data_IF_956452274506
#
_entry.id   IF_956452274506
#
_cell.length_a   1.000
_cell.length_b   1.000
_cell.length_c   1.000
_cell.angle_alpha   90.00
_cell.angle_beta   90.00
_cell.angle_gamma   90.00
#
_symmetry.space_group_name_H-M   'P 1'
#
loop_
_entity.id
_entity.type
_entity.pdbx_description
1 polymer ?
#
# COMPACT_ATOMS: atom_id res chain seq x y z
N UNK A 1 -0.68 20.58 -8.37
CA UNK A 1 -1.98 20.89 -8.98
C UNK A 1 -1.75 22.34 -9.99
N UNK A 2 -2.23 22.09 -11.32
CA UNK A 2 -2.85 22.76 -12.17
C UNK A 2 -4.19 22.83 -12.34
N UNK A 3 -4.84 23.83 -12.49
CA UNK A 3 -6.18 23.80 -12.50
C UNK A 3 -6.95 24.65 -13.67
N UNK A 4 -7.47 24.99 -14.21
CA UNK A 4 -8.36 25.58 -14.62
C UNK A 4 -9.21 26.47 -14.33
N UNK A 5 -10.14 27.83 -14.78
CA UNK A 5 -10.52 28.62 -13.96
C UNK A 5 -11.55 27.66 -13.71
N UNK A 6 -12.19 26.83 -15.00
CA UNK A 6 -13.24 26.04 -14.72
C UNK A 6 -13.68 24.91 -13.47
N UNK A 7 -12.33 24.07 -13.25
CA UNK A 7 -12.07 23.34 -12.23
C UNK A 7 -11.75 24.12 -10.84
N UNK A 8 -11.62 25.41 -11.26
CA UNK A 8 -11.40 26.25 -9.73
C UNK A 8 -12.98 26.73 -9.24
N UNK A 9 -14.13 26.78 -10.21
CA UNK A 9 -14.98 27.64 -9.92
C UNK A 9 -16.29 26.54 -9.77
N UNK A 10 -15.68 24.87 -10.16
CA UNK A 10 -16.09 23.83 -9.65
C UNK A 10 -15.89 23.39 -8.14
N UNK A 11 -14.79 23.62 -7.65
CA UNK A 11 -14.30 23.22 -6.98
C UNK A 11 -14.80 24.51 -5.55
N UNK A 12 -15.14 25.75 -5.83
CA UNK A 12 -15.44 26.78 -5.14
C UNK A 12 -16.66 26.72 -4.88
N UNK A 13 -17.68 25.98 -5.81
CA UNK A 13 -18.88 25.62 -5.15
C UNK A 13 -19.10 24.28 -4.55
N UNK A 14 -18.46 23.05 -4.69
CA UNK A 14 -18.57 22.28 -4.25
C UNK A 14 -17.80 22.35 -2.66
N UNK A 15 -17.15 23.06 -2.22
CA UNK A 15 -16.76 23.86 -0.84
C UNK A 15 -18.14 24.11 -0.56
N UNK A 16 -18.41 25.31 -0.91
CA UNK A 16 -19.86 26.25 -0.66
C UNK A 16 -20.86 25.05 -0.30
N UNK A 17 -21.41 24.47 -1.34
CA UNK A 17 -22.11 23.20 -1.29
C UNK A 17 -21.52 22.58 0.56
N UNK A 18 -20.36 21.81 0.71
CA UNK A 18 -20.21 21.25 1.96
C UNK A 18 -20.26 22.11 2.73
N UNK A 19 -20.22 23.54 3.02
CA UNK A 19 -20.56 24.17 4.30
C UNK A 19 -21.85 24.73 4.65
N UNK A 20 -22.28 23.85 3.46
CA UNK A 20 -24.22 23.97 3.38
C UNK A 20 -25.07 22.76 4.31
N UNK A 21 -24.49 22.07 3.84
CA UNK A 21 -24.15 20.16 4.30
C UNK A 21 -24.01 20.20 5.61
N UNK A 22 -22.83 20.78 6.16
CA UNK A 22 -22.11 20.14 6.93
C UNK A 22 -21.51 21.74 8.05
N UNK A 23 -22.30 21.86 8.68
CA UNK A 23 -22.21 23.44 8.87
C UNK A 23 -21.37 23.15 10.48
N UNK A 24 -20.72 22.22 10.68
CA UNK A 24 -19.82 22.11 12.02
C UNK A 24 -18.28 22.52 11.22
N UNK A 25 -18.48 22.09 10.20
CA UNK A 25 -16.61 22.00 9.26
C UNK A 25 -17.20 23.07 8.11
N UNK A 26 -18.17 24.01 8.52
CA UNK A 26 -18.01 25.57 7.56
C UNK A 26 -17.18 25.91 7.21
N UNK A 27 -16.24 26.53 8.66
CA UNK A 27 -14.83 27.21 8.35
C UNK A 27 -13.92 26.65 7.39
N UNK A 28 -13.55 25.28 7.91
CA UNK A 28 -12.57 24.52 6.87
C UNK A 28 -12.96 24.57 5.51
N UNK A 29 -14.47 24.48 5.10
CA UNK A 29 -14.35 24.51 3.44
C UNK A 29 -14.32 26.00 3.03
N UNK A 30 -14.99 27.32 3.60
CA UNK A 30 -14.66 28.68 3.21
C UNK A 30 -12.67 28.94 3.23
N UNK A 31 -11.98 28.01 3.98
CA UNK A 31 -10.84 28.26 3.46
C UNK A 31 -10.25 27.90 2.46
N UNK A 32 -11.08 26.62 1.86
CA UNK A 32 -10.67 25.65 1.00
C UNK A 32 -11.00 26.32 -0.48
N UNK A 33 -12.38 27.01 -0.37
CA UNK A 33 -13.17 28.25 -1.35
C UNK A 33 -12.04 29.34 -1.53
N UNK A 34 -11.80 29.77 -0.90
CA UNK A 34 -10.60 31.34 -0.64
C UNK A 34 -9.33 30.46 -1.19
N UNK A 35 -9.13 29.74 -1.17
CA UNK A 35 -7.58 29.18 -1.46
C UNK A 35 -7.98 28.68 -2.82
N UNK A 36 -8.88 28.14 -4.14
CA UNK A 36 -9.03 27.80 -4.78
C UNK A 36 -9.63 29.24 -5.89
N UNK A 37 -10.58 29.77 -5.21
CA UNK A 37 -10.76 31.41 -5.79
C UNK A 37 -9.53 32.30 -5.74
N UNK A 38 -8.73 32.30 -5.03
CA UNK A 38 -7.10 33.37 -4.89
C UNK A 38 -6.20 32.73 -5.89
N UNK A 39 -6.05 31.38 -5.53
CA UNK A 39 -5.17 30.76 -6.46
C UNK A 39 -3.67 30.87 -5.65
N UNK A 40 -3.93 30.53 -4.76
CA UNK A 40 -2.81 30.80 -3.52
C UNK A 40 -1.96 29.34 -3.84
N UNK A 41 -1.05 29.68 -4.52
CA UNK A 41 -0.12 28.31 -5.08
C UNK A 41 0.65 27.49 -3.56
N UNK A 42 0.93 28.23 -2.81
CA UNK A 42 1.95 27.46 -1.75
C UNK A 42 0.36 26.21 -1.28
N UNK A 43 -0.69 26.82 -0.89
CA UNK A 43 -1.65 26.27 -0.75
C UNK A 43 -2.35 25.47 -0.76
N UNK A 44 -2.21 25.78 -2.49
CA UNK A 44 -2.63 24.74 -3.52
C UNK A 44 -1.84 23.27 -3.64
N UNK A 45 -0.46 23.94 -3.52
CA UNK A 45 0.79 22.71 -3.68
C UNK A 45 0.56 21.88 -1.81
N UNK A 46 0.13 22.58 -0.65
CA UNK A 46 0.09 21.58 0.77
C UNK A 46 -1.62 20.77 0.37
N UNK A 47 -2.25 21.21 -0.73
CA UNK A 47 -3.18 20.57 -1.28
C UNK A 47 -3.25 19.38 -1.84
N UNK A 48 -2.40 19.13 -2.72
CA UNK A 48 -1.57 18.33 -3.52
C UNK A 48 -1.03 17.27 -3.24
N UNK A 49 -0.41 17.69 -1.71
CA UNK A 49 0.33 16.31 -0.95
C UNK A 49 -0.56 15.16 0.09
N UNK A 50 -1.94 15.45 0.24
CA UNK A 50 -2.93 15.17 0.64
C UNK A 50 -3.32 13.36 -0.47
N UNK A 51 -2.93 13.75 -1.99
CA UNK A 51 -3.24 12.80 -3.06
C UNK A 51 -1.97 11.73 -3.05
N UNK A 52 -2.05 10.62 -2.88
CA UNK A 52 -0.77 9.66 -3.77
C UNK A 52 -0.86 8.98 -5.23
N UNK A 53 -0.35 8.78 -5.55
CA UNK A 53 0.06 8.66 -7.04
C UNK A 53 0.31 6.90 -6.84
N UNK A 54 -0.23 6.20 -6.97
CA UNK A 54 0.56 4.45 -6.77
C UNK A 54 0.03 4.05 -8.62
N UNK A 55 1.10 3.50 -9.27
CA UNK A 55 1.01 3.07 -10.65
C UNK A 55 0.40 1.81 -10.70
N UNK A 56 -0.19 1.21 -11.68
CA UNK A 56 -0.91 0.18 -11.82
C UNK A 56 0.33 -1.11 -11.71
N UNK A 57 1.79 -0.78 -12.46
CA UNK A 57 2.61 -1.64 -11.74
C UNK A 57 3.00 -1.58 -10.36
N UNK A 58 3.10 -0.65 -10.01
CA UNK A 58 3.21 -0.63 -8.44
C UNK A 58 2.38 -1.43 -7.44
N UNK A 59 1.10 -1.33 -7.83
CA UNK A 59 0.16 -1.72 -7.57
C UNK A 59 0.12 -3.38 -7.48
N UNK A 60 0.51 -3.94 -8.73
CA UNK A 60 0.50 -5.12 -9.09
C UNK A 60 2.29 -5.66 -8.29
N UNK A 61 3.09 -4.94 -8.40
CA UNK A 61 4.06 -5.96 -7.39
C UNK A 61 3.26 -5.73 -6.29
N UNK A 62 2.80 -4.92 -5.36
CA UNK A 62 2.13 -5.11 -3.78
C UNK A 62 1.24 -6.28 -4.20
N UNK A 63 0.47 -6.71 -4.83
CA UNK A 63 -0.52 -7.79 -4.90
C UNK A 63 0.68 -8.96 -5.20
N UNK A 64 1.39 -8.96 -6.06
CA UNK A 64 2.45 -10.37 -6.29
C UNK A 64 3.31 -10.70 -5.03
N UNK A 65 3.62 -9.69 -4.43
CA UNK A 65 4.11 -9.71 -2.61
C UNK A 65 3.62 -10.64 -2.30
N UNK A 66 2.25 -9.97 -2.15
CA UNK A 66 1.43 -10.82 -1.01
C UNK A 66 1.06 -12.15 -1.53
N UNK A 67 0.72 -12.70 -2.65
CA UNK A 67 0.67 -13.62 -2.97
C UNK A 67 1.71 -15.06 -2.89
N UNK A 68 3.13 -14.12 -3.60
CA UNK A 68 4.31 -14.84 -2.67
C UNK A 68 4.28 -15.11 -1.38
N UNK A 69 3.77 -14.17 -0.19
CA UNK A 69 3.96 -14.50 0.81
C UNK A 69 2.85 -16.06 1.54
N UNK A 70 1.86 -15.73 0.58
CA UNK A 70 0.67 -16.58 0.82
C UNK A 70 1.19 -17.93 0.28
N UNK A 71 1.82 -18.20 -1.05
CA UNK A 71 2.22 -19.48 -1.67
C UNK A 71 3.70 -20.04 -0.88
N UNK A 72 4.52 -19.23 0.39
CA UNK A 72 5.49 -19.73 0.99
C UNK A 72 4.85 -20.34 1.99
N UNK A 73 4.07 -19.53 2.58
CA UNK A 73 3.21 -20.33 3.69
C UNK A 73 2.66 -21.48 3.44
N UNK A 74 1.99 -21.62 2.44
CA UNK A 74 0.96 -22.57 2.21
C UNK A 74 1.93 -23.74 1.70
N UNK A 75 3.01 -23.66 0.94
CA UNK A 75 4.22 -24.41 0.64
C UNK A 75 5.11 -24.65 1.32
N UNK A 76 5.20 -24.09 2.76
CA UNK A 76 5.64 -24.66 4.37
C UNK A 76 4.45 -25.58 5.36
N UNK A 77 3.49 -24.90 4.68
CA UNK A 77 2.48 -26.02 5.52
C UNK A 77 2.50 -27.05 5.23
N UNK A 78 2.28 -27.56 4.17
CA UNK A 78 2.41 -28.94 3.00
C UNK A 78 3.79 -29.51 3.08
N UNK A 79 4.73 -29.29 3.81
CA UNK A 79 5.94 -29.70 3.89
C UNK A 79 5.65 -30.79 5.09
N UNK A 80 6.63 -31.93 4.82
CA UNK A 80 6.37 -33.41 5.82
C UNK A 80 7.69 -32.56 6.96
N UNK A 81 8.82 -31.84 6.70
CA UNK A 81 10.05 -31.84 7.36
C UNK A 81 10.12 -29.88 7.41
N UNK A 82 9.93 -29.56 8.41
CA UNK A 82 9.88 -28.19 8.83
C UNK A 82 11.11 -27.84 9.54
N UNK A 83 12.07 -28.30 10.15
CA UNK A 83 13.05 -28.15 11.24
C UNK A 83 14.06 -27.24 10.57
N UNK A 84 13.95 -27.01 9.07
CA UNK A 84 15.40 -25.95 8.57
C UNK A 84 14.55 -24.59 8.57
N UNK A 85 13.54 -24.24 9.13
CA UNK A 85 13.00 -22.78 8.87
C UNK A 85 12.17 -22.29 10.66
N UNK A 86 12.14 -21.37 10.60
CA UNK A 86 11.70 -21.10 11.42
C UNK A 86 9.92 -20.69 11.29
N UNK A 87 8.71 -20.42 11.68
CA UNK A 87 7.27 -19.63 10.98
C UNK A 87 7.74 -18.67 10.88
N UNK A 88 8.40 -18.06 11.65
CA UNK A 88 8.80 -16.59 11.98
C UNK A 88 9.16 -16.15 10.64
N UNK A 89 10.06 -16.77 10.12
CA UNK A 89 10.66 -16.08 8.74
C UNK A 89 10.04 -15.85 7.88
N UNK A 90 8.68 -16.82 7.96
CA UNK A 90 7.77 -16.44 6.68
C UNK A 90 6.46 -15.31 6.58
N UNK A 91 6.89 -14.40 8.15
CA UNK A 91 5.95 -13.63 8.12
C UNK A 91 5.46 -12.55 7.70
N UNK A 92 5.17 -12.21 6.46
CA UNK A 92 5.03 -10.69 5.93
C UNK A 92 5.18 -9.80 7.08
N UNK A 93 6.22 -8.55 7.09
CA UNK A 93 6.78 -7.40 7.86
C UNK A 93 5.85 -6.58 6.98
N UNK A 94 5.43 -6.44 5.54
CA UNK A 94 4.46 -5.02 5.26
C UNK A 94 5.50 -4.35 4.74
N UNK A 95 5.08 -2.90 4.89
CA UNK A 95 6.05 -1.79 4.09
C UNK A 95 6.40 -0.44 5.53
N UNK A 96 7.40 0.08 5.10
CA UNK A 96 7.73 1.22 5.51
C UNK A 96 6.74 2.11 5.93
N UNK A 97 6.18 2.55 6.82
CA UNK A 97 5.23 3.95 7.03
C UNK A 97 5.79 4.80 7.10
N UNK A 98 7.04 5.18 6.62
CA UNK A 98 7.86 6.66 6.75
C UNK A 98 8.44 6.45 5.22
N UNK A 99 8.81 5.68 4.77
CA UNK A 99 9.48 5.83 3.21
C UNK A 99 8.72 5.11 2.10
N UNK A 100 7.46 4.08 2.49
CA UNK A 100 7.09 3.53 1.77
C UNK A 100 5.66 3.68 2.15
N UNK A 101 4.85 4.61 2.74
CA UNK A 101 3.88 4.90 2.92
C UNK A 101 2.62 4.29 1.21
N UNK A 102 2.93 4.60 0.40
CA UNK A 102 1.86 4.99 -0.46
C UNK A 102 1.72 3.00 -0.96
N UNK A 103 2.99 2.29 -0.85
CA UNK A 103 2.34 1.14 -0.53
C UNK A 103 2.25 -0.19 0.64
N UNK A 104 2.03 0.31 1.82
CA UNK A 104 1.13 0.73 2.74
C UNK A 104 -0.14 1.25 3.19
N UNK A 105 -0.36 1.84 2.53
CA UNK A 105 -2.02 2.31 1.86
C UNK A 105 -2.56 1.51 0.99
N UNK A 106 -1.95 1.26 -0.06
CA UNK A 106 -2.37 0.40 -0.83
C UNK A 106 -3.08 -1.21 -0.35
N UNK A 107 -1.84 -1.13 0.85
CA UNK A 107 -1.99 -3.01 1.39
C UNK A 107 -3.14 -2.90 2.11
N UNK A 108 -3.04 -1.40 3.07
CA UNK A 108 -4.31 -1.48 3.93
C UNK A 108 -5.49 -1.62 3.40
N UNK A 109 -5.60 -1.11 1.95
CA UNK A 109 -6.39 -0.91 1.21
C UNK A 109 -7.05 -2.02 0.85
N UNK A 110 -6.21 -2.94 0.29
CA UNK A 110 -6.71 -4.51 -0.36
C UNK A 110 -6.84 -5.35 0.91
N UNK A 111 -6.69 -5.00 2.40
CA UNK A 111 -6.19 -5.79 3.49
C UNK A 111 -7.67 -5.63 3.90
N UNK A 112 -8.00 -4.97 4.31
CA UNK A 112 -8.91 -3.96 5.64
C UNK A 112 -10.12 -3.37 4.93
N UNK A 113 -10.23 -2.87 3.35
CA UNK A 113 -11.73 -3.03 2.62
C UNK A 113 -11.60 -3.37 1.53
N UNK A 114 -10.92 -4.17 1.12
CA UNK A 114 -11.38 -5.73 0.16
C UNK A 114 -11.30 -6.40 0.60
N UNK A 115 -11.15 -6.96 2.03
CA UNK A 115 -10.80 -7.89 2.75
C UNK A 115 -9.94 -9.44 2.36
N UNK A 116 -9.04 -9.00 1.19
CA UNK A 116 -8.07 -10.17 0.69
C UNK A 116 -7.24 -10.53 1.65
N UNK A 117 -6.46 -11.39 1.67
CA UNK A 117 -5.43 -12.28 2.04
C UNK A 117 -5.63 -12.03 3.75
N UNK A 118 -6.73 -11.73 4.78
CA UNK A 118 -6.76 -11.37 6.36
C UNK A 118 -6.23 -12.99 6.69
N UNK A 119 -6.31 -14.19 6.60
CA UNK A 119 -5.92 -15.28 7.27
C UNK A 119 -4.06 -15.00 7.30
N UNK A 120 -3.27 -14.48 6.67
CA UNK A 120 -2.06 -14.69 6.93
C UNK A 120 -1.04 -13.11 7.18
N UNK A 121 -2.27 -12.27 6.82
CA UNK A 121 -1.54 -10.78 7.16
C UNK A 121 -1.69 -10.84 8.47
N UNK A 122 -1.23 -11.30 9.51
CA UNK A 122 -0.53 -11.41 11.10
C UNK A 122 0.81 -10.30 11.24
N UNK A 123 1.01 -9.17 10.16
CA UNK A 123 1.66 -8.31 10.18
C UNK A 123 1.74 -7.52 11.88
N UNK A 124 2.95 -7.79 12.54
CA UNK A 124 3.19 -6.75 13.73
C UNK A 124 2.93 -5.07 13.24
N UNK A 125 2.72 -4.41 14.52
CA UNK A 125 2.35 -3.00 14.05
C UNK A 125 1.48 -2.36 13.07
N UNK A 126 0.17 -3.54 12.67
CA UNK A 126 -0.13 -3.00 11.12
C UNK A 126 0.00 -2.74 10.37
N UNK A 127 1.38 -3.54 9.91
CA UNK A 127 2.46 -3.90 8.71
C UNK A 127 2.88 -2.99 8.59
N UNK A 128 3.71 -2.00 9.26
CA UNK A 128 4.34 -1.36 9.26
C UNK A 128 5.77 -1.97 9.59
N UNK A 129 6.70 -2.24 8.25
CA UNK A 129 7.67 -3.05 8.94
C UNK A 129 8.76 -2.73 9.77
N UNK A 130 9.31 -0.92 9.50
CA UNK A 130 9.63 -0.15 10.19
C UNK A 130 10.97 0.07 9.29
N UNK A 131 11.41 -0.48 8.73
CA UNK A 131 12.13 -0.40 7.29
C UNK A 131 11.94 -0.65 6.26
N UNK A 132 12.54 -0.38 5.16
CA UNK A 132 11.95 -0.60 3.97
C UNK A 132 12.60 -1.49 3.48
N UNK A 133 10.92 -2.04 2.20
CA UNK A 133 11.13 -3.94 2.07
C UNK A 133 11.42 -3.96 0.91
N UNK A 134 10.64 -2.78 -0.24
CA UNK A 134 10.36 -2.48 -1.47
C UNK A 134 11.46 -3.59 -2.44
N UNK A 135 12.43 -2.71 -1.92
CA UNK A 135 14.01 -3.62 -3.16
C UNK A 135 14.00 -4.88 -3.01
N UNK A 136 13.64 -5.26 -1.22
CA UNK A 136 13.84 -7.13 -0.93
C UNK A 136 12.66 -7.78 -1.16
N UNK A 137 11.40 -6.96 -1.30
CA UNK A 137 10.36 -7.56 -2.03
C UNK A 137 10.40 -8.38 -3.70
N UNK A 138 10.97 -6.84 -4.54
CA UNK A 138 11.31 -7.58 -5.60
C UNK A 138 12.51 -8.39 -6.13
N UNK A 139 13.61 -8.41 -5.18
CA UNK A 139 14.62 -9.21 -5.19
C UNK A 139 13.17 -10.77 -4.90
N UNK A 140 12.99 -11.18 -3.73
CA UNK A 140 12.33 -12.14 -3.70
C UNK A 140 11.40 -12.40 -4.88
N UNK A 141 10.48 -11.98 -5.60
CA UNK A 141 9.93 -11.86 -6.29
C UNK A 141 10.80 -12.24 -7.72
N UNK A 142 12.03 -11.98 -8.05
CA UNK A 142 12.45 -12.67 -9.19
C UNK A 142 12.70 -13.81 -8.93
N UNK A 143 13.42 -14.05 -7.46
CA UNK A 143 13.57 -15.93 -7.39
C UNK A 143 12.37 -16.17 -7.20
N UNK A 144 11.22 -15.93 -6.88
CA UNK A 144 9.97 -17.23 -7.11
C UNK A 144 9.09 -17.11 -8.38
N UNK A 145 9.67 -16.21 -9.18
CA UNK A 145 8.81 -16.19 -10.48
C UNK A 145 10.02 -17.28 -11.51
N UNK A 146 11.58 -17.02 -10.52
CA UNK A 146 12.40 -18.29 -11.20
C UNK A 146 12.29 -19.86 -11.27
N UNK A 147 11.18 -19.85 -10.24
CA UNK A 147 10.91 -21.34 -9.66
C UNK A 147 9.97 -21.60 -10.88
N UNK A 148 9.72 -23.10 -11.20
CA UNK A 148 9.16 -23.69 -11.69
C UNK A 148 7.43 -24.14 -11.27
N UNK A 149 7.16 -23.55 -10.45
CA UNK A 149 5.97 -23.40 -10.45
C UNK A 149 5.87 -22.19 -8.75
N UNK A 150 4.68 -21.62 -9.44
CA UNK A 150 4.63 -20.62 -7.71
C UNK A 150 3.77 -21.23 -6.22
N UNK A 151 3.70 -22.15 -6.51
CA UNK A 151 3.28 -23.19 -5.07
C UNK A 151 3.65 -24.03 -5.10
N UNK A 152 3.91 -25.57 -4.30
CA UNK A 152 4.20 -26.60 -3.65
C UNK A 152 5.61 -26.14 -3.90
N UNK A 153 6.37 -25.22 -3.40
CA UNK A 153 7.77 -25.36 -2.88
C UNK A 153 8.37 -25.93 -2.14
N UNK A 154 9.44 -26.62 -2.23
CA UNK A 154 10.69 -27.21 -1.36
C UNK A 154 11.31 -26.06 -0.50
N UNK A 155 11.52 -26.85 0.90
CA UNK A 155 12.47 -26.07 1.17
C UNK A 155 13.55 -25.34 0.96
N UNK A 156 13.72 -25.95 -0.06
CA UNK A 156 15.57 -25.50 -0.48
C UNK A 156 14.70 -24.00 -1.43
N UNK A 157 13.81 -24.17 -2.67
CA UNK A 157 13.33 -23.25 -3.00
C UNK A 157 12.93 -22.14 -1.96
N UNK A 158 11.70 -22.26 -1.30
CA UNK A 158 11.42 -21.34 0.13
C UNK A 158 12.67 -20.38 0.45
N UNK A 159 13.92 -21.29 1.01
CA UNK A 159 15.03 -20.86 1.79
C UNK A 159 15.70 -19.44 0.38
N UNK A 160 15.54 -20.36 -0.39
CA UNK A 160 16.29 -19.15 -2.01
C UNK A 160 15.42 -18.23 -1.95
N UNK A 161 14.20 -17.98 -1.98
CA UNK A 161 13.24 -16.62 -1.73
C UNK A 161 13.66 -15.84 -0.56
N UNK A 162 13.54 -16.59 0.39
CA UNK A 162 13.61 -15.72 1.47
C UNK A 162 15.22 -14.89 2.25
N UNK A 163 16.10 -15.63 1.44
CA UNK A 163 17.16 -15.00 1.38
C UNK A 163 17.85 -13.95 0.50
N UNK A 164 16.77 -13.74 -1.04
CA UNK A 164 17.66 -12.96 -1.93
C UNK A 164 17.55 -11.41 -1.33
#
# INVERSE_FOLDING_TARGET
MEMTSTQRLILANQYKLMGLLDSQNAQKYQRLEAIVKGGFALELKELDKEFSDVSEQECQTVLDTLEMYNALQTSYNNLSDKSALTPHRLQFAGYCAVREKKYLNYLRFITGVEGKYQEFMRCEHGCDSQVPMWDKYMRMLDVWHACPHGYHLSMTEIQNILNA
#
